data_IF_632966676621
#
_entry.id   IF_632966676621
#
_cell.length_a   1.000
_cell.length_b   1.000
_cell.length_c   1.000
_cell.angle_alpha   90.00
_cell.angle_beta   90.00
_cell.angle_gamma   90.00
#
_symmetry.space_group_name_H-M   'P 1'
#
loop_
_entity.id
_entity.type
_entity.pdbx_description
1 polymer ?
#
# COMPACT_ATOMS: atom_id res chain seq x y z
N UNK A 1 -46.61 14.10 25.11
CA UNK A 1 -45.45 13.53 25.05
C UNK A 1 -45.49 14.41 23.41
N UNK A 2 -44.77 15.62 23.45
CA UNK A 2 -44.08 16.04 22.48
C UNK A 2 -42.82 15.77 21.56
N UNK A 3 -42.34 16.73 21.20
CA UNK A 3 -40.81 16.33 20.38
C UNK A 3 -39.61 15.50 21.17
N UNK A 4 -40.02 15.83 22.72
CA UNK A 4 -39.15 15.32 23.48
C UNK A 4 -39.21 13.96 23.47
N UNK A 5 -40.26 13.29 23.04
CA UNK A 5 -40.49 11.47 23.45
C UNK A 5 -39.87 11.06 22.12
N UNK A 6 -39.77 12.19 20.89
CA UNK A 6 -39.29 11.18 19.67
C UNK A 6 -37.28 10.95 19.45
N UNK A 7 -36.67 11.10 20.90
CA UNK A 7 -35.22 10.93 21.04
C UNK A 7 -34.36 12.17 21.23
N UNK A 8 -33.48 11.37 21.23
CA UNK A 8 -32.55 12.61 21.37
C UNK A 8 -31.96 13.65 20.24
N UNK A 9 -31.66 12.39 19.06
CA UNK A 9 -30.84 12.95 18.07
C UNK A 9 -31.93 13.08 16.36
N UNK A 10 -32.90 12.59 16.60
CA UNK A 10 -34.25 12.72 15.36
C UNK A 10 -34.75 11.30 15.61
N UNK A 11 -35.12 11.27 14.71
CA UNK A 11 -36.08 9.81 14.42
C UNK A 11 -36.16 9.37 13.05
N UNK A 12 -36.54 7.76 13.10
CA UNK A 12 -36.96 7.11 12.00
C UNK A 12 -38.07 6.96 11.52
N UNK A 13 -38.50 7.70 10.30
CA UNK A 13 -39.65 8.11 9.76
C UNK A 13 -39.80 7.68 8.24
N UNK A 14 -40.72 6.89 7.65
CA UNK A 14 -41.40 6.52 6.22
C UNK A 14 -39.70 6.38 6.00
N UNK A 15 -38.41 5.70 5.96
CA UNK A 15 -37.42 5.12 5.01
C UNK A 15 -36.52 6.74 5.28
N UNK A 16 -36.34 7.52 6.19
CA UNK A 16 -35.79 8.92 6.37
C UNK A 16 -35.15 9.19 7.75
N UNK A 17 -34.49 9.30 8.17
CA UNK A 17 -33.74 10.15 9.07
C UNK A 17 -34.60 11.43 9.48
N UNK A 18 -35.51 11.95 10.16
CA UNK A 18 -36.22 13.40 10.22
C UNK A 18 -35.84 14.11 11.84
N UNK A 19 -34.76 15.17 11.42
CA UNK A 19 -34.60 16.12 12.68
C UNK A 19 -35.38 16.24 13.13
N UNK A 20 -35.32 16.64 15.02
CA UNK A 20 -36.36 16.88 15.98
C UNK A 20 -36.29 19.00 15.51
N UNK A 21 -37.86 19.14 16.00
CA UNK A 21 -37.81 20.57 15.73
C UNK A 21 -37.14 21.62 16.99
N UNK A 22 -36.51 20.84 17.81
CA UNK A 22 -35.67 21.25 18.97
C UNK A 22 -34.10 21.28 19.06
N UNK A 23 -33.62 21.98 18.67
CA UNK A 23 -32.11 22.07 18.64
C UNK A 23 -31.79 21.40 20.13
N UNK A 24 -30.48 20.52 19.64
CA UNK A 24 -29.73 20.33 21.26
C UNK A 24 -29.38 20.57 22.14
N UNK A 25 -28.92 22.36 21.94
CA UNK A 25 -28.91 23.87 22.60
C UNK A 25 -30.04 24.00 23.60
N UNK A 26 -30.93 24.16 23.00
CA UNK A 26 -32.98 24.76 23.67
C UNK A 26 -33.04 23.23 24.54
N UNK A 27 -32.88 21.99 23.89
CA UNK A 27 -33.47 20.96 24.76
C UNK A 27 -32.07 20.45 25.44
N UNK A 28 -30.95 21.30 25.75
CA UNK A 28 -29.56 21.25 26.82
C UNK A 28 -30.69 22.47 28.44
N UNK A 29 -30.74 23.50 27.44
CA UNK A 29 -31.00 24.67 28.56
C UNK A 29 -32.43 24.55 29.30
N UNK A 30 -33.91 23.38 28.71
CA UNK A 30 -34.67 23.45 29.27
C UNK A 30 -34.28 22.27 30.25
N UNK A 31 -33.30 21.32 29.96
CA UNK A 31 -33.09 20.02 30.32
C UNK A 31 -32.38 20.66 32.30
N UNK A 32 -31.39 21.83 31.85
CA UNK A 32 -30.41 22.33 33.47
C UNK A 32 -31.94 23.14 34.09
N UNK A 33 -33.11 24.06 33.14
CA UNK A 33 -33.70 24.31 34.16
C UNK A 33 -34.94 23.31 34.87
N UNK A 34 -34.87 22.13 34.57
CA UNK A 34 -35.91 21.11 35.33
C UNK A 34 -34.96 20.86 36.33
N UNK A 35 -33.86 20.24 35.79
CA UNK A 35 -32.53 19.75 36.80
C UNK A 35 -32.73 20.73 38.25
N UNK A 36 -32.51 21.75 37.66
CA UNK A 36 -32.28 23.13 38.83
C UNK A 36 -33.85 23.45 39.48
N UNK A 37 -34.88 22.76 38.73
CA UNK A 37 -36.00 22.90 39.88
C UNK A 37 -36.44 21.57 40.54
N UNK A 38 -34.93 20.19 40.31
CA UNK A 38 -35.51 19.34 41.05
C UNK A 38 -36.49 18.54 40.74
N UNK A 39 -36.52 18.58 39.29
CA UNK A 39 -37.60 17.73 38.78
C UNK A 39 -36.37 16.23 38.07
N UNK A 40 -37.33 15.03 37.45
CA UNK A 40 -36.11 13.87 37.39
C UNK A 40 -36.31 14.48 35.47
N UNK A 41 -35.14 14.24 34.72
CA UNK A 41 -35.36 14.52 33.81
C UNK A 41 -35.19 12.62 32.64
N UNK A 42 -36.26 12.26 32.53
CA UNK A 42 -36.40 11.10 31.90
C UNK A 42 -36.48 10.77 30.26
N UNK A 43 -35.79 11.63 29.52
CA UNK A 43 -36.23 11.82 27.98
C UNK A 43 -35.10 11.33 27.49
N UNK A 44 -34.01 11.36 28.38
CA UNK A 44 -32.27 11.13 27.60
C UNK A 44 -32.19 9.46 28.17
N UNK A 45 -31.33 8.80 27.75
CA UNK A 45 -30.98 7.78 28.02
C UNK A 45 -29.91 8.06 28.82
N UNK A 46 -29.25 7.00 29.76
CA UNK A 46 -27.60 7.03 30.31
C UNK A 46 -26.75 7.05 29.03
N UNK A 47 -25.84 7.52 29.24
CA UNK A 47 -24.42 7.31 28.50
C UNK A 47 -23.88 5.65 29.23
N UNK A 48 -23.31 5.09 26.97
CA UNK A 48 -22.63 3.98 27.68
C UNK A 48 -21.30 4.36 27.94
N UNK A 49 -20.76 3.47 28.57
CA UNK A 49 -19.40 3.21 28.92
C UNK A 49 -18.57 3.12 27.91
N UNK A 50 -17.46 3.82 27.29
CA UNK A 50 -16.33 4.16 26.88
C UNK A 50 -15.30 3.33 26.41
N UNK A 51 -14.79 3.35 25.33
CA UNK A 51 -13.88 2.23 24.55
C UNK A 51 -12.63 2.88 24.60
N UNK A 52 -11.45 2.41 25.91
CA UNK A 52 -10.75 2.74 26.39
C UNK A 52 -9.64 1.95 25.62
N UNK A 53 -9.28 1.50 24.56
CA UNK A 53 -7.70 1.20 23.94
C UNK A 53 -7.09 1.60 23.01
N UNK A 54 -6.10 1.79 23.68
CA UNK A 54 -4.81 2.27 22.72
C UNK A 54 -4.53 1.41 21.41
N UNK A 55 -4.26 1.83 20.07
CA UNK A 55 -3.73 1.21 18.92
C UNK A 55 -2.35 0.92 19.17
N UNK A 56 -1.68 1.83 19.70
CA UNK A 56 -0.27 1.43 19.10
C UNK A 56 0.03 1.86 18.35
N UNK A 57 1.83 2.30 18.07
CA UNK A 57 1.94 2.47 16.66
C UNK A 57 2.27 1.64 15.87
N UNK A 58 1.89 0.97 14.10
CA UNK A 58 2.24 -0.07 13.61
C UNK A 58 3.65 -0.28 13.78
N UNK A 59 4.69 1.00 13.30
CA UNK A 59 6.05 0.15 13.99
C UNK A 59 6.50 -0.06 14.99
N UNK A 60 6.13 -0.05 15.98
CA UNK A 60 6.42 -0.96 17.06
C UNK A 60 6.04 -2.08 17.47
N UNK A 61 4.74 -2.49 17.30
CA UNK A 61 3.80 -3.49 17.15
C UNK A 61 4.94 -4.56 16.27
N UNK A 62 5.43 -4.04 14.98
CA UNK A 62 6.50 -5.32 13.99
C UNK A 62 8.01 -4.88 14.07
N UNK A 63 8.09 -4.30 15.41
CA UNK A 63 9.72 -4.56 15.59
C UNK A 63 10.21 -5.46 16.34
N UNK A 64 9.38 -6.39 17.03
CA UNK A 64 9.71 -7.27 17.72
C UNK A 64 10.23 -8.66 16.74
N UNK A 65 8.81 -8.83 15.43
CA UNK A 65 9.18 -9.52 14.71
C UNK A 65 10.12 -9.26 13.19
N UNK A 66 10.75 -8.41 13.22
CA UNK A 66 11.68 -7.80 12.31
C UNK A 66 13.11 -7.98 13.01
N UNK A 67 13.26 -7.71 14.26
CA UNK A 67 14.20 -8.13 15.27
C UNK A 67 14.61 -9.47 15.06
N UNK A 68 13.80 -10.55 15.14
CA UNK A 68 13.77 -11.91 14.90
C UNK A 68 14.34 -12.42 13.45
N UNK A 69 13.31 -11.84 12.55
CA UNK A 69 13.48 -11.81 11.13
C UNK A 69 15.35 -11.83 10.68
N UNK A 70 15.31 -10.91 11.42
CA UNK A 70 17.01 -10.12 11.37
C UNK A 70 18.48 -11.38 11.76
N UNK A 71 17.86 -12.02 13.12
CA UNK A 71 18.47 -12.78 13.68
C UNK A 71 18.68 -14.43 12.80
N UNK A 72 17.49 -14.54 11.89
CA UNK A 72 17.23 -15.70 11.29
C UNK A 72 17.88 -15.57 10.09
N UNK A 73 18.01 -14.28 9.28
CA UNK A 73 18.24 -14.18 7.78
C UNK A 73 20.25 -14.38 8.47
N UNK A 74 20.35 -14.09 9.76
CA UNK A 74 21.70 -14.00 9.18
C UNK A 74 22.38 -15.34 10.20
N UNK A 75 21.55 -16.55 10.50
CA UNK A 75 22.13 -17.57 10.66
C UNK A 75 22.05 -18.16 8.93
N UNK A 76 21.60 -17.81 8.42
CA UNK A 76 21.24 -18.34 6.76
C UNK A 76 22.05 -17.24 5.97
N UNK A 77 23.10 -16.38 5.79
CA UNK A 77 24.22 -15.59 5.55
C UNK A 77 25.32 -16.53 4.98
N UNK A 78 25.95 -17.68 5.63
CA UNK A 78 27.01 -18.16 5.12
C UNK A 78 26.64 -19.02 3.99
N UNK A 79 25.96 -19.87 4.25
CA UNK A 79 25.08 -20.83 3.03
C UNK A 79 24.93 -19.76 1.66
N UNK A 80 24.34 -18.62 2.06
CA UNK A 80 24.51 -17.55 1.03
C UNK A 80 24.95 -17.24 0.26
N UNK A 81 26.02 -16.80 0.74
CA UNK A 81 27.45 -16.49 0.51
C UNK A 81 28.19 -17.34 -0.87
N UNK A 82 28.25 -18.63 -0.55
CA UNK A 82 28.49 -19.51 -0.69
C UNK A 82 27.52 -19.76 -2.32
N UNK A 83 26.28 -19.84 -1.95
CA UNK A 83 25.49 -20.14 -3.36
C UNK A 83 25.85 -18.64 -4.38
N UNK A 84 26.08 -17.69 -3.53
CA UNK A 84 25.99 -16.83 -4.22
C UNK A 84 27.47 -16.87 -5.17
N UNK A 85 28.30 -17.11 -4.60
CA UNK A 85 29.86 -17.26 -5.17
C UNK A 85 29.87 -18.71 -5.82
N UNK A 86 29.15 -20.15 -5.86
CA UNK A 86 29.19 -20.74 -6.85
C UNK A 86 27.89 -20.35 -7.96
N UNK A 87 27.17 -19.37 -8.23
CA UNK A 87 26.19 -18.95 -9.09
C UNK A 87 27.46 -18.08 -9.85
N UNK A 88 28.22 -17.15 -9.22
CA UNK A 88 28.81 -16.36 -10.30
C UNK A 88 30.29 -17.45 -10.93
N UNK A 89 30.57 -18.12 -10.25
CA UNK A 89 32.15 -19.30 -10.98
C UNK A 89 31.15 -19.90 -11.96
N UNK A 90 30.03 -20.51 -11.61
CA UNK A 90 29.25 -21.30 -12.49
C UNK A 90 28.89 -20.41 -14.03
N UNK A 91 28.96 -18.90 -14.15
CA UNK A 91 28.61 -18.14 -15.16
C UNK A 91 29.54 -17.58 -15.66
N UNK A 92 31.28 -17.98 -15.13
CA UNK A 92 32.08 -17.72 -15.92
C UNK A 92 32.64 -18.63 -16.64
N UNK A 93 31.99 -20.06 -16.16
CA UNK A 93 32.25 -21.16 -16.78
C UNK A 93 31.71 -21.55 -17.76
N UNK A 94 30.54 -21.06 -17.91
CA UNK A 94 29.68 -21.16 -18.64
C UNK A 94 29.97 -20.24 -20.01
N UNK A 95 30.78 -19.37 -19.52
CA UNK A 95 31.43 -17.62 -20.71
C UNK A 95 32.63 -18.67 -21.39
N UNK A 96 33.61 -19.65 -21.01
CA UNK A 96 34.26 -20.55 -21.52
C UNK A 96 34.26 -20.96 -22.61
N UNK A 97 33.04 -21.67 -22.73
CA UNK A 97 32.46 -22.60 -23.96
C UNK A 97 32.00 -21.25 -25.08
N UNK A 98 31.85 -20.11 -24.85
CA UNK A 98 31.48 -19.19 -25.89
C UNK A 98 32.69 -18.96 -26.61
N UNK A 99 33.30 -19.48 -27.86
CA UNK A 99 34.05 -18.85 -28.54
C UNK A 99 34.02 -17.74 -29.59
N UNK A 100 33.54 -16.60 -29.00
CA UNK A 100 33.21 -15.48 -29.25
C UNK A 100 33.75 -14.72 -28.63
N UNK A 101 34.93 -13.93 -29.64
CA UNK A 101 35.71 -12.77 -28.83
C UNK A 101 35.29 -11.50 -28.99
N UNK A 102 34.20 -11.34 -27.89
CA UNK A 102 33.73 -9.94 -27.48
C UNK A 102 32.20 -9.97 -26.52
N UNK A 103 32.29 -10.78 -25.82
CA UNK A 103 30.62 -10.43 -25.38
C UNK A 103 31.45 -9.79 -24.12
N UNK A 104 31.58 -8.70 -24.02
CA UNK A 104 31.47 -7.56 -22.73
C UNK A 104 30.28 -7.29 -22.11
N UNK A 105 30.11 -8.05 -21.27
CA UNK A 105 28.96 -7.95 -20.06
C UNK A 105 29.18 -6.51 -19.73
N UNK A 106 27.87 -5.60 -19.70
CA UNK A 106 27.62 -4.48 -19.70
C UNK A 106 28.01 -4.63 -17.91
N UNK A 107 29.09 -3.84 -17.12
CA UNK A 107 28.82 -3.21 -15.71
C UNK A 107 27.51 -2.86 -15.75
N UNK A 108 27.05 -2.87 -14.39
CA UNK A 108 25.95 -2.53 -14.16
C UNK A 108 23.95 -3.15 -14.42
N UNK A 109 24.53 -4.44 -14.24
CA UNK A 109 23.11 -4.77 -13.83
C UNK A 109 22.61 -5.51 -13.00
N UNK A 110 21.60 -5.03 -12.07
CA UNK A 110 20.77 -5.74 -11.17
C UNK A 110 19.63 -7.09 -12.20
N UNK A 111 19.95 -8.29 -11.31
CA UNK A 111 18.86 -9.40 -11.77
C UNK A 111 17.29 -9.01 -11.56
N UNK A 112 17.39 -9.31 -12.91
CA UNK A 112 15.66 -9.19 -13.42
C UNK A 112 15.14 -7.77 -13.86
N UNK A 113 15.62 -7.54 -14.76
CA UNK A 113 15.21 -6.11 -15.90
C UNK A 113 15.00 -7.19 -17.01
N UNK A 114 13.88 -7.37 -17.17
CA UNK A 114 13.24 -7.84 -18.75
C UNK A 114 13.64 -7.02 -19.64
N UNK A 115 14.26 -6.78 -20.30
CA UNK A 115 14.65 -6.04 -21.59
C UNK A 115 15.15 -7.24 -22.60
N UNK A 116 14.52 -7.71 -23.81
CA UNK A 116 14.99 -8.62 -24.65
C UNK A 116 16.38 -8.22 -25.29
N UNK A 117 16.87 -8.94 -25.89
CA UNK A 117 18.34 -8.84 -26.77
C UNK A 117 17.83 -7.74 -27.72
N UNK A 118 18.31 -6.65 -28.00
CA UNK A 118 18.19 -6.11 -29.07
C UNK A 118 19.99 -7.06 -29.96
N UNK A 119 19.83 -7.14 -30.89
CA UNK A 119 21.13 -7.49 -31.81
C UNK A 119 21.06 -6.33 -32.85
N UNK A 120 22.07 -5.56 -32.55
CA UNK A 120 22.29 -4.68 -33.66
C UNK A 120 23.29 -5.53 -34.37
N UNK A 121 22.63 -5.53 -35.58
CA UNK A 121 23.51 -6.05 -36.75
C UNK A 121 24.70 -5.30 -37.03
N UNK A 122 25.40 -5.00 -37.18
CA UNK A 122 26.28 -4.12 -37.96
C UNK A 122 26.38 -4.23 -39.60
N UNK A 123 25.26 -3.15 -39.65
CA UNK A 123 25.47 -2.76 -41.48
C UNK A 123 26.75 -2.41 -41.89
N UNK A 124 27.66 -3.11 -42.33
CA UNK A 124 28.71 -2.58 -43.39
C UNK A 124 28.36 -2.83 -44.66
N UNK A 125 27.75 -1.15 -45.21
CA UNK A 125 27.87 -0.92 -46.04
C UNK A 125 29.13 -1.66 -46.90
N UNK A 126 28.99 -1.69 -48.65
CA UNK A 126 29.01 -0.99 -49.28
C UNK A 126 28.55 -1.22 -50.75
N UNK A 127 28.62 0.15 -51.24
CA UNK A 127 28.78 0.12 -52.69
C UNK A 127 27.60 -0.83 -54.10
N UNK A 128 26.91 0.48 -54.46
CA UNK A 128 26.63 -0.15 -55.99
C UNK A 128 25.33 -1.14 -56.33
N UNK A 129 24.97 -0.34 -57.65
CA UNK A 129 23.69 -1.25 -58.08
C UNK A 129 22.28 -1.40 -58.04
N UNK A 130 21.36 -0.61 -58.11
CA UNK A 130 20.46 -0.28 -58.67
C UNK A 130 20.02 0.74 -58.83
N UNK A 131 20.37 1.29 -60.06
CA UNK A 131 19.51 1.99 -60.94
C UNK A 131 18.29 1.42 -62.26
N UNK A 132 17.21 2.39 -61.85
CA UNK A 132 15.80 1.34 -62.79
C UNK A 132 15.04 1.85 -61.60
N UNK A 133 13.77 2.39 -61.79
CA UNK A 133 12.12 2.40 -62.42
C UNK A 133 11.20 2.44 -61.14
N UNK A 134 11.16 3.64 -60.65
CA UNK A 134 9.48 4.08 -60.43
C UNK A 134 9.74 5.49 -60.76
N UNK A 135 9.67 6.75 -61.37
CA UNK A 135 7.52 6.84 -62.28
C UNK A 135 6.86 6.36 -61.32
N UNK A 136 5.93 7.46 -61.49
CA UNK A 136 4.59 7.30 -61.04
C UNK A 136 4.26 6.62 -60.19
N UNK A 137 3.82 7.76 -58.56
CA UNK A 137 2.31 7.91 -58.71
C UNK A 137 2.24 8.95 -57.35
#
# INVERSE_FOLDING_TARGET
PGELGKGVWGYWELGAWKPLGISGRQRARLRKEVLLAGEDWAYDPPRGEMRTKRKGNKVDCIAAEKRANTVELMKKMPQMLLDYKRLQLRLLVVCTGCRARGCRWPRGRRPGSRRTRVCRRRTTGPSAWSSLTRSMF
#
